data_IF_585655806958
#
_entry.id   IF_585655806958
#
_cell.length_a   1.000
_cell.length_b   1.000
_cell.length_c   1.000
_cell.angle_alpha   90.00
_cell.angle_beta   90.00
_cell.angle_gamma   90.00
#
_symmetry.space_group_name_H-M   'P 1'
#
loop_
_entity.id
_entity.type
_entity.pdbx_description
1 polymer ?
#
# COMPACT_ATOMS: atom_id res chain seq x y z
N UNK A 1 42.42 9.19 -35.09
CA UNK A 1 41.39 9.52 -35.17
C UNK A 1 40.20 8.76 -35.89
N UNK A 2 39.83 7.30 -36.28
CA UNK A 2 39.10 6.73 -36.98
C UNK A 2 38.82 5.21 -36.14
N UNK A 3 38.87 5.05 -34.72
CA UNK A 3 39.07 4.45 -33.93
C UNK A 3 37.57 5.05 -32.57
N UNK A 4 37.91 6.42 -32.57
CA UNK A 4 36.67 6.95 -31.26
C UNK A 4 35.55 6.89 -32.21
N UNK A 5 35.34 6.99 -33.56
CA UNK A 5 33.89 7.10 -34.13
C UNK A 5 33.33 5.73 -34.45
N UNK A 6 34.39 4.53 -33.95
CA UNK A 6 33.39 3.21 -34.38
C UNK A 6 33.48 2.98 -32.71
N UNK A 7 34.04 3.31 -31.55
CA UNK A 7 33.66 3.09 -30.83
C UNK A 7 31.94 3.89 -30.33
N UNK A 8 31.94 5.06 -30.63
CA UNK A 8 30.85 5.44 -30.28
C UNK A 8 29.85 4.93 -31.57
N UNK A 9 29.95 4.75 -32.47
CA UNK A 9 28.41 3.70 -33.24
C UNK A 9 28.71 2.72 -32.68
N UNK A 10 28.91 1.91 -31.89
CA UNK A 10 28.85 0.61 -30.89
C UNK A 10 27.85 0.72 -29.65
N UNK A 11 28.72 1.78 -29.29
CA UNK A 11 27.87 1.96 -27.67
C UNK A 11 26.36 2.23 -28.11
N UNK A 12 26.33 3.34 -29.22
CA UNK A 12 25.00 3.78 -29.81
C UNK A 12 23.80 2.65 -30.30
N UNK A 13 24.45 1.31 -30.80
CA UNK A 13 24.14 0.41 -31.69
C UNK A 13 23.95 -0.99 -30.25
N UNK A 14 24.92 -1.00 -29.33
CA UNK A 14 24.43 -1.80 -28.06
C UNK A 14 23.34 -0.69 -27.27
N UNK A 15 22.59 0.60 -26.83
CA UNK A 15 21.81 1.64 -26.40
C UNK A 15 20.49 1.12 -27.26
N UNK A 16 20.66 0.79 -28.38
CA UNK A 16 19.31 0.73 -29.44
C UNK A 16 19.18 -1.17 -29.18
N UNK A 17 19.77 -2.04 -28.67
CA UNK A 17 19.31 -3.45 -28.11
C UNK A 17 18.90 -3.30 -27.24
N UNK A 18 18.44 -2.28 -26.50
CA UNK A 18 17.18 -2.69 -25.63
C UNK A 18 16.27 -3.62 -26.10
N UNK A 19 16.39 -4.67 -25.58
CA UNK A 19 15.23 -5.92 -25.70
C UNK A 19 13.36 -5.19 -25.49
N UNK A 20 13.16 -4.96 -26.45
CA UNK A 20 11.59 -4.88 -26.35
C UNK A 20 11.28 -7.06 -25.96
N UNK A 21 10.04 -6.07 -24.60
CA UNK A 21 9.84 -7.45 -24.13
C UNK A 21 9.15 -8.55 -24.90
N UNK A 22 9.53 -9.36 -25.03
CA UNK A 22 8.99 -10.38 -25.88
C UNK A 22 8.66 -11.67 -24.94
N UNK A 23 7.48 -11.58 -23.83
CA UNK A 23 6.82 -12.04 -23.02
C UNK A 23 5.92 -13.40 -23.97
N UNK A 24 6.06 -14.47 -23.85
CA UNK A 24 5.40 -15.40 -24.99
C UNK A 24 3.57 -14.96 -25.30
N UNK A 25 3.29 -13.81 -24.43
CA UNK A 25 1.63 -13.45 -24.82
C UNK A 25 2.07 -11.78 -26.15
N UNK A 26 3.07 -11.43 -26.16
CA UNK A 26 2.95 -9.93 -27.06
C UNK A 26 4.00 -9.01 -26.62
N UNK A 27 3.91 -7.90 -27.05
CA UNK A 27 4.47 -6.54 -26.35
C UNK A 27 3.19 -5.95 -26.91
N UNK A 28 3.43 -5.06 -25.71
CA UNK A 28 2.37 -3.91 -25.52
C UNK A 28 3.34 -2.79 -25.59
N UNK A 29 2.74 -1.70 -26.44
CA UNK A 29 3.24 -0.35 -26.98
C UNK A 29 2.51 0.62 -26.55
N UNK A 30 2.65 1.59 -25.29
CA UNK A 30 2.23 2.88 -25.17
C UNK A 30 2.82 4.47 -25.67
N UNK A 31 4.03 4.13 -26.52
CA UNK A 31 4.77 5.04 -26.30
C UNK A 31 4.28 6.29 -27.77
N UNK A 32 3.43 5.53 -28.50
CA UNK A 32 2.76 6.23 -29.36
C UNK A 32 1.28 6.47 -28.94
N UNK A 33 1.23 6.69 -27.96
CA UNK A 33 -0.11 7.41 -26.96
C UNK A 33 -0.21 8.33 -26.27
N UNK A 34 -1.00 9.74 -26.83
CA UNK A 34 -1.20 10.78 -26.05
C UNK A 34 -1.85 11.15 -25.25
N UNK A 35 -3.07 10.62 -25.32
CA UNK A 35 -4.33 10.27 -24.60
C UNK A 35 -4.74 8.71 -24.09
N UNK A 36 -5.17 8.95 -23.07
CA UNK A 36 -5.50 7.47 -21.76
C UNK A 36 -6.70 7.13 -23.50
N UNK A 37 -6.07 5.78 -23.84
CA UNK A 37 -7.07 4.68 -24.39
C UNK A 37 -8.45 3.98 -23.66
N UNK A 38 -9.68 4.44 -24.25
CA UNK A 38 -10.62 3.45 -23.41
C UNK A 38 -10.38 1.99 -22.87
N UNK A 39 -9.61 1.32 -23.73
CA UNK A 39 -9.06 -0.32 -23.64
C UNK A 39 -7.97 -0.08 -22.79
N UNK A 40 -7.15 1.00 -21.74
CA UNK A 40 -6.13 0.91 -21.22
C UNK A 40 -6.30 0.69 -20.03
N UNK A 41 -5.91 -0.46 -19.13
CA UNK A 41 -6.12 -0.53 -17.81
C UNK A 41 -4.39 -0.74 -17.08
N UNK A 42 -4.45 -0.21 -15.89
CA UNK A 42 -3.79 -0.37 -15.38
C UNK A 42 -3.49 -0.55 -13.46
N UNK A 43 -2.88 -2.26 -13.29
CA UNK A 43 -3.39 -2.70 -11.90
C UNK A 43 -1.75 -2.37 -10.87
N UNK A 44 -1.86 -2.44 -10.15
CA UNK A 44 -0.59 -2.73 -8.73
C UNK A 44 -1.34 -3.71 -8.06
N UNK A 45 -0.62 -4.47 -7.15
CA UNK A 45 -0.40 -5.20 -6.32
C UNK A 45 0.50 -5.68 -5.36
N UNK A 46 0.37 -5.82 -4.42
CA UNK A 46 1.82 -5.97 -3.17
C UNK A 46 1.60 -6.36 -2.22
N UNK A 47 2.17 -7.78 -1.49
CA UNK A 47 1.89 -8.20 -0.77
C UNK A 47 1.22 -9.44 -0.92
N UNK A 48 0.64 -10.46 -0.06
CA UNK A 48 -0.22 -11.14 0.30
C UNK A 48 0.95 -12.36 0.10
N UNK A 49 0.58 -13.84 -0.06
CA UNK A 49 1.06 -14.79 -0.26
C UNK A 49 0.60 -15.50 1.43
N UNK A 50 1.74 -16.36 2.15
CA UNK A 50 1.48 -16.28 3.61
C UNK A 50 1.47 -15.13 4.65
N UNK A 51 1.21 -13.83 4.03
CA UNK A 51 0.44 -13.29 4.75
C UNK A 51 -0.67 -12.42 4.02
N UNK A 52 -1.29 -12.16 5.24
CA UNK A 52 -3.05 -11.61 4.89
C UNK A 52 -2.66 -10.24 4.71
N UNK A 53 -2.31 -9.53 4.47
CA UNK A 53 -1.64 -8.01 4.12
C UNK A 53 -1.29 -7.81 2.71
N UNK A 54 -2.12 -7.22 1.84
CA UNK A 54 -1.90 -6.78 0.41
C UNK A 54 -2.62 -5.96 0.11
N UNK A 55 -2.08 -5.25 -1.04
CA UNK A 55 -2.68 -3.50 -1.28
C UNK A 55 -2.80 -4.10 -3.17
N UNK A 56 -3.94 -3.59 -3.70
CA UNK A 56 -4.23 -3.77 -4.80
C UNK A 56 -5.24 -2.08 -5.28
N UNK A 57 -4.37 -2.06 -6.74
CA UNK A 57 -4.84 -0.68 -7.39
C UNK A 57 -5.20 -1.33 -8.74
N UNK A 58 -6.43 -0.50 -8.94
CA UNK A 58 -6.80 -0.56 -10.41
C UNK A 58 -7.35 0.98 -11.05
N UNK A 59 -6.60 0.90 -12.31
CA UNK A 59 -7.08 1.67 -12.43
C UNK A 59 -6.89 1.81 -14.45
N UNK A 60 -8.55 2.36 -14.63
CA UNK A 60 -9.10 2.45 -16.08
C UNK A 60 -9.88 3.70 -16.05
N UNK A 61 -10.13 4.29 -17.18
CA UNK A 61 -11.38 4.95 -17.99
C UNK A 61 -12.41 5.22 -16.97
N UNK A 62 -12.89 4.24 -16.40
CA UNK A 62 -14.31 4.44 -16.50
C UNK A 62 -14.03 4.11 -14.82
N UNK A 63 -13.24 3.36 -13.88
CA UNK A 63 -13.14 3.65 -12.56
C UNK A 63 -11.84 3.31 -12.05
N UNK A 64 -11.78 3.65 -11.21
CA UNK A 64 -10.47 3.42 -10.09
C UNK A 64 -10.59 2.68 -8.99
N UNK A 65 -10.17 1.63 -8.27
CA UNK A 65 -10.73 1.00 -6.85
C UNK A 65 -9.26 0.46 -6.70
N UNK A 66 -8.87 1.24 -5.08
CA UNK A 66 -7.59 1.27 -4.11
C UNK A 66 -8.66 0.24 -3.32
N UNK A 67 -7.64 -1.38 -3.16
CA UNK A 67 -7.72 -1.97 -1.98
C UNK A 67 -6.72 -2.01 -0.96
N UNK A 68 -7.52 -2.21 0.12
CA UNK A 68 -6.15 -2.27 1.25
C UNK A 68 -6.86 -3.67 2.52
N UNK A 69 -5.89 -5.03 1.91
CA UNK A 69 -6.17 -6.00 3.08
C UNK A 69 -5.35 -6.40 3.86
N UNK A 70 -5.84 -5.98 5.12
CA UNK A 70 -5.50 -6.35 6.40
C UNK A 70 -5.78 -7.38 7.09
N UNK A 71 -4.95 -8.51 7.38
CA UNK A 71 -5.36 -9.69 8.21
C UNK A 71 -6.47 -9.89 7.98
N UNK A 72 -7.17 -10.46 6.76
CA UNK A 72 -8.56 -10.50 6.04
C UNK A 72 -9.21 -9.52 5.99
N UNK A 73 -9.52 -8.70 6.54
CA UNK A 73 -10.23 -7.32 6.19
C UNK A 73 -9.88 -6.79 4.95
N UNK A 74 -11.05 -6.41 4.04
CA UNK A 74 -10.58 -5.92 2.61
C UNK A 74 -11.82 -4.72 2.78
N UNK A 75 -10.91 -3.29 2.67
CA UNK A 75 -11.25 -2.00 2.55
C UNK A 75 -11.15 -1.43 0.90
N UNK A 76 -12.38 -1.26 0.35
CA UNK A 76 -12.54 -0.51 -0.94
C UNK A 76 -12.71 0.47 -1.18
N UNK A 77 -11.81 1.37 -1.83
CA UNK A 77 -12.25 2.79 -1.80
C UNK A 77 -12.01 3.03 -3.51
N UNK A 78 -12.96 3.43 -4.26
CA UNK A 78 -13.59 4.11 -5.18
C UNK A 78 -12.96 5.47 -5.55
N UNK A 79 -12.92 5.56 -6.65
CA UNK A 79 -12.76 7.13 -7.15
C UNK A 79 -12.91 7.28 -8.57
N UNK A 80 -12.48 8.21 -9.25
CA UNK A 80 -12.39 8.45 -10.63
C UNK A 80 -11.15 9.60 -10.74
N UNK A 81 -10.42 9.43 -12.10
CA UNK A 81 -9.65 10.27 -12.39
C UNK A 81 -10.32 11.07 -13.85
N UNK A 82 -9.79 12.48 -14.08
CA UNK A 82 -10.39 13.13 -14.74
C UNK A 82 -9.46 12.84 -16.29
N UNK A 83 -9.96 13.18 -16.87
CA UNK A 83 -9.11 12.42 -18.20
C UNK A 83 -8.38 13.27 -18.76
N UNK A 84 -8.07 14.55 -17.75
CA UNK A 84 -6.34 15.25 -18.50
C UNK A 84 -5.54 14.95 -17.06
N UNK A 85 -5.88 13.94 -15.84
CA UNK A 85 -5.05 13.25 -14.80
C UNK A 85 -4.78 11.59 -15.89
N UNK A 86 -5.77 11.18 -16.28
CA UNK A 86 -4.94 9.99 -17.05
C UNK A 86 -3.96 10.65 -17.90
N UNK A 87 -4.32 11.18 -18.58
CA UNK A 87 -4.06 11.60 -19.92
C UNK A 87 -2.05 11.76 -18.76
N UNK A 88 -2.13 13.02 -18.23
CA UNK A 88 -0.63 12.78 -17.65
C UNK A 88 -0.07 11.45 -16.90
N UNK A 89 -0.90 11.22 -15.91
CA UNK A 89 -0.51 9.54 -15.90
C UNK A 89 0.19 8.55 -16.60
N UNK A 90 -0.59 8.52 -17.87
CA UNK A 90 -0.09 8.01 -19.41
C UNK A 90 1.13 8.52 -19.44
N UNK A 91 1.58 9.71 -19.52
CA UNK A 91 2.71 10.06 -20.01
C UNK A 91 3.71 10.06 -18.64
N UNK A 92 3.61 10.21 -17.66
CA UNK A 92 4.30 9.68 -16.80
C UNK A 92 5.04 8.91 -16.40
N UNK A 93 3.98 7.49 -16.83
CA UNK A 93 4.23 6.12 -16.79
C UNK A 93 5.37 5.49 -18.28
N UNK A 94 4.83 6.71 -19.60
CA UNK A 94 6.00 5.89 -20.66
C UNK A 94 7.04 6.76 -20.32
N UNK A 95 7.34 8.21 -19.64
CA UNK A 95 8.55 8.41 -19.19
C UNK A 95 9.63 7.53 -18.49
N UNK A 96 8.67 6.99 -17.12
CA UNK A 96 9.29 6.06 -16.90
C UNK A 96 10.18 5.01 -16.88
N UNK A 97 9.63 4.57 -18.50
CA UNK A 97 10.17 3.34 -19.49
C UNK A 97 9.34 2.31 -19.21
N UNK A 98 8.39 1.68 -19.00
CA UNK A 98 7.05 1.07 -18.09
C UNK A 98 7.17 0.14 -19.46
N UNK A 99 7.28 0.19 -20.41
CA UNK A 99 7.19 -0.89 -21.64
C UNK A 99 9.14 -1.83 -21.87
N UNK A 100 10.04 -1.08 -21.11
CA UNK A 100 11.41 -1.63 -21.02
C UNK A 100 11.65 -2.55 -19.72
N UNK A 101 10.57 -2.26 -19.20
CA UNK A 101 10.47 -3.24 -17.64
C UNK A 101 10.87 -4.63 -18.25
N UNK A 102 12.43 -4.95 -17.79
CA UNK A 102 12.47 -6.42 -18.19
C UNK A 102 11.61 -7.39 -17.11
N UNK A 103 11.69 -8.52 -16.78
CA UNK A 103 11.45 -9.85 -15.87
C UNK A 103 12.79 -10.81 -16.33
N UNK A 104 13.39 -11.27 -15.33
CA UNK A 104 14.14 -12.66 -14.87
C UNK A 104 13.65 -13.36 -14.44
N UNK A 105 13.44 -15.13 -15.25
CA UNK A 105 12.74 -15.63 -14.23
C UNK A 105 13.96 -16.10 -12.76
N UNK A 106 13.33 -16.28 -12.05
CA UNK A 106 14.02 -16.88 -10.73
C UNK A 106 14.68 -17.98 -10.71
N UNK A 107 15.90 -18.11 -10.54
CA UNK A 107 16.97 -19.70 -10.18
C UNK A 107 16.62 -20.02 -9.00
N UNK A 108 16.02 -20.86 -8.66
CA UNK A 108 15.55 -21.46 -7.53
C UNK A 108 14.26 -21.81 -7.02
N UNK A 109 14.15 -22.04 -5.48
CA UNK A 109 13.46 -22.74 -4.70
C UNK A 109 12.85 -21.63 -4.45
N UNK A 110 11.31 -20.95 -4.67
CA UNK A 110 10.78 -19.68 -4.48
C UNK A 110 9.90 -19.88 -2.93
N UNK A 111 10.46 -19.59 -1.88
CA UNK A 111 9.77 -18.96 -0.33
C UNK A 111 8.80 -18.05 -1.00
N UNK A 112 7.68 -18.48 0.00
CA UNK A 112 6.36 -17.62 -0.40
C UNK A 112 6.58 -16.32 0.45
N UNK A 113 6.86 -15.02 -0.43
CA UNK A 113 7.74 -14.14 -0.47
C UNK A 113 6.75 -13.42 -0.85
N UNK A 114 5.83 -12.04 -0.64
CA UNK A 114 4.66 -11.54 -1.09
C UNK A 114 5.56 -10.58 -2.07
N UNK A 115 4.61 -10.70 -3.19
CA UNK A 115 4.65 -10.20 -4.17
C UNK A 115 4.29 -8.78 -4.59
N UNK A 116 5.03 -7.64 -5.25
CA UNK A 116 4.78 -7.17 -6.08
C UNK A 116 5.04 -6.46 -7.53
N UNK A 117 3.65 -6.44 -8.05
CA UNK A 117 3.26 -6.73 -9.35
C UNK A 117 2.68 -5.45 -9.64
N UNK A 118 2.96 -5.32 -11.45
CA UNK A 118 2.67 -4.51 -12.10
C UNK A 118 1.91 -4.84 -12.95
N UNK A 119 0.44 -5.02 -13.53
CA UNK A 119 0.06 -5.61 -14.63
C UNK A 119 -1.00 -4.30 -15.44
N UNK A 120 -0.54 -4.45 -17.12
CA UNK A 120 -0.67 -3.37 -18.13
C UNK A 120 -1.45 -4.43 -19.12
N UNK A 121 -3.03 -3.82 -19.11
CA UNK A 121 -3.69 -4.29 -19.93
C UNK A 121 -4.30 -3.19 -21.17
N UNK A 122 -4.06 -3.50 -22.35
CA UNK A 122 -4.25 -2.53 -23.39
C UNK A 122 -5.34 -3.56 -24.63
N UNK A 123 -6.60 -3.29 -24.37
CA UNK A 123 -7.41 -4.56 -25.37
C UNK A 123 -7.54 -5.74 -24.89
N UNK A 124 -7.24 -6.83 -25.74
CA UNK A 124 -6.62 -7.93 -25.17
C UNK A 124 -5.37 -8.41 -24.79
N UNK A 125 -4.50 -7.75 -24.87
CA UNK A 125 -3.15 -7.93 -24.34
C UNK A 125 -3.08 -7.36 -22.68
N UNK A 126 -2.41 -8.64 -22.45
CA UNK A 126 -2.05 -8.03 -20.82
C UNK A 126 -0.74 -8.38 -20.64
N UNK A 127 -0.05 -7.72 -19.82
CA UNK A 127 1.76 -7.87 -19.19
C UNK A 127 1.57 -7.85 -18.00
N UNK A 128 2.08 -8.64 -16.84
CA UNK A 128 2.21 -8.46 -15.41
C UNK A 128 3.91 -8.59 -15.42
N UNK A 129 4.34 -7.57 -14.73
CA UNK A 129 5.49 -7.41 -14.29
C UNK A 129 5.31 -7.58 -12.59
N UNK A 130 6.32 -8.45 -11.97
CA UNK A 130 6.52 -9.14 -10.47
C UNK A 130 8.01 -8.82 -10.36
N UNK A 131 7.93 -8.28 -9.66
CA UNK A 131 9.41 -8.23 -8.22
C UNK A 131 9.28 -8.68 -7.13
N UNK A 132 9.07 -10.28 -7.44
CA UNK A 132 8.96 -11.13 -6.56
C UNK A 132 8.50 -12.62 -6.87
N UNK A 133 8.50 -13.71 -6.18
CA UNK A 133 8.35 -14.86 -6.36
C UNK A 133 8.82 -15.67 -7.01
N UNK A 134 8.54 -15.98 -8.62
CA UNK A 134 8.93 -16.45 -9.96
C UNK A 134 9.45 -15.58 -11.02
N UNK A 135 9.48 -14.76 -10.75
CA UNK A 135 10.08 -13.30 -11.52
C UNK A 135 10.38 -11.84 -10.64
N UNK A 136 11.57 -11.63 -11.01
CA UNK A 136 12.04 -10.50 -10.58
C UNK A 136 12.24 -9.42 -11.72
N UNK A 137 11.89 -8.48 -12.00
CA UNK A 137 12.29 -7.12 -12.26
C UNK A 137 13.63 -7.25 -12.45
N UNK A 138 14.37 -7.06 -13.83
CA UNK A 138 15.90 -6.96 -13.96
C UNK A 138 16.34 -5.56 -13.24
N UNK A 139 18.10 -5.68 -12.38
CA UNK A 139 18.30 -4.99 -11.09
C UNK A 139 18.22 -3.83 -11.75
N UNK A 140 18.48 -3.12 -12.99
CA UNK A 140 18.85 -1.91 -13.44
C UNK A 140 17.35 -1.33 -13.97
N UNK A 141 16.19 -1.84 -14.03
CA UNK A 141 14.83 -1.58 -14.19
C UNK A 141 14.34 -1.14 -13.00
N UNK A 142 14.53 -1.63 -11.86
CA UNK A 142 14.13 -1.67 -10.27
C UNK A 142 13.52 -0.42 -10.52
N UNK A 143 14.33 0.63 -10.53
CA UNK A 143 14.14 2.33 -10.07
C UNK A 143 13.00 2.79 -10.88
N UNK A 144 13.25 2.31 -12.20
CA UNK A 144 12.04 2.74 -13.07
C UNK A 144 10.52 2.32 -12.71
N UNK A 145 10.59 0.62 -12.28
CA UNK A 145 9.52 0.15 -11.88
C UNK A 145 9.08 0.94 -10.09
N UNK A 146 9.70 0.99 -9.49
CA UNK A 146 9.29 1.69 -8.29
C UNK A 146 8.87 3.06 -8.47
N UNK A 147 9.62 3.91 -9.27
CA UNK A 147 8.83 4.91 -9.54
C UNK A 147 7.04 5.17 -9.93
N UNK A 148 7.02 4.04 -11.32
CA UNK A 148 5.82 3.44 -11.26
C UNK A 148 4.76 3.62 -11.04
N UNK A 149 5.35 2.29 -9.93
CA UNK A 149 4.28 1.87 -8.47
C UNK A 149 3.83 2.90 -8.01
N UNK A 150 5.06 3.94 -7.40
CA UNK A 150 4.72 5.13 -6.68
C UNK A 150 3.97 5.78 -6.70
N UNK A 151 4.00 6.39 -8.11
CA UNK A 151 3.40 7.34 -8.47
C UNK A 151 2.18 6.93 -9.24
N UNK A 152 1.37 5.18 -9.19
CA UNK A 152 0.40 5.07 -9.22
C UNK A 152 -0.97 5.20 -7.76
N UNK A 153 0.25 4.28 -6.60
CA UNK A 153 -0.18 4.98 -5.51
C UNK A 153 -0.15 6.20 -4.97
N UNK A 154 0.72 6.93 -5.09
CA UNK A 154 0.82 8.73 -5.07
C UNK A 154 -1.02 9.24 -5.59
N UNK A 155 -0.77 9.11 -6.68
CA UNK A 155 -1.97 9.52 -7.90
C UNK A 155 -3.41 9.01 -6.49
N UNK A 156 -3.41 7.50 -6.47
CA UNK A 156 -4.37 6.97 -5.72
C UNK A 156 -4.91 7.70 -4.21
N UNK A 157 -3.85 7.73 -3.51
CA UNK A 157 -3.69 8.30 -2.29
C UNK A 157 -4.17 10.01 -2.02
N UNK A 158 -3.59 10.55 -2.96
CA UNK A 158 -4.25 11.86 -3.48
C UNK A 158 -6.55 12.12 -3.20
N UNK A 159 -6.07 11.00 -4.20
CA UNK A 159 -7.68 11.12 -4.13
C UNK A 159 -8.76 10.26 -3.02
N UNK A 160 -7.84 8.81 -2.21
CA UNK A 160 -8.66 8.43 -1.17
C UNK A 160 -8.28 9.38 0.23
N UNK A 161 -7.89 10.49 -0.29
CA UNK A 161 -7.65 10.87 1.18
C UNK A 161 -9.26 11.59 1.64
N UNK A 162 -9.69 11.57 0.40
CA UNK A 162 -11.29 12.41 1.11
C UNK A 162 -12.19 11.38 2.15
N UNK A 163 -11.59 9.98 2.12
CA UNK A 163 -12.26 8.63 2.75
C UNK A 163 -11.57 9.07 4.32
N UNK A 164 -10.61 9.79 4.91
CA UNK A 164 -9.98 9.92 6.00
C UNK A 164 -11.11 10.27 7.20
N UNK A 165 -10.97 9.46 7.94
CA UNK A 165 -11.58 10.23 9.37
C UNK A 165 -11.33 10.16 11.04
N UNK A 166 -11.79 10.64 11.49
CA UNK A 166 -10.52 11.11 13.11
C UNK A 166 -11.31 9.98 13.96
N UNK A 167 -10.29 9.40 14.03
CA UNK A 167 -11.17 8.79 14.75
C UNK A 167 -10.77 8.40 16.67
N UNK A 168 -11.12 9.10 17.41
CA UNK A 168 -11.00 9.08 18.85
C UNK A 168 -10.72 8.33 19.89
N UNK A 169 -9.67 7.39 20.73
CA UNK A 169 -9.93 6.72 21.88
C UNK A 169 -9.87 7.85 23.05
N UNK A 170 -11.18 7.67 23.92
CA UNK A 170 -11.37 8.80 25.12
C UNK A 170 -10.78 7.58 26.06
N UNK A 171 -10.29 8.18 27.27
CA UNK A 171 -9.83 7.61 28.29
C UNK A 171 -10.91 7.99 29.16
N UNK A 172 -11.97 7.33 30.02
CA UNK A 172 -12.77 7.61 30.88
C UNK A 172 -12.16 8.07 32.24
N UNK A 173 -11.97 9.41 32.73
CA UNK A 173 -11.64 9.86 33.43
C UNK A 173 -11.59 9.41 35.23
N UNK A 174 -12.55 8.32 34.90
CA UNK A 174 -12.68 7.38 36.57
C UNK A 174 -11.51 6.06 36.49
N UNK A 175 -11.09 6.28 35.14
CA UNK A 175 -10.21 5.46 34.91
C UNK A 175 -8.93 6.54 35.66
N UNK A 176 -8.69 6.33 36.98
CA UNK A 176 -7.73 6.85 38.37
C UNK A 176 -6.55 5.50 38.43
N UNK A 177 -5.77 5.30 37.53
CA UNK A 177 -4.85 4.27 36.94
C UNK A 177 -3.32 5.00 37.38
N UNK A 178 -2.53 5.04 38.40
CA UNK A 178 -1.17 5.41 38.14
C UNK A 178 -0.48 4.55 36.94
N UNK A 179 -0.78 5.07 36.04
CA UNK A 179 -0.54 4.07 34.64
C UNK A 179 0.82 4.30 34.46
N UNK A 180 1.53 2.90 33.74
CA UNK A 180 2.70 3.16 33.16
C UNK A 180 2.11 2.56 31.90
N UNK A 181 2.15 2.59 30.88
CA UNK A 181 2.23 2.53 29.41
C UNK A 181 0.52 1.62 29.11
N UNK A 182 0.93 2.41 28.11
CA UNK A 182 -0.75 2.26 26.97
C UNK A 182 -0.31 2.02 25.79
N UNK A 183 -0.67 1.31 25.11
CA UNK A 183 -0.51 1.41 23.82
C UNK A 183 -1.96 0.51 22.52
N UNK A 184 -2.18 1.22 21.78
CA UNK A 184 -3.32 1.74 20.61
C UNK A 184 -2.56 1.11 19.40
N UNK A 185 -2.56 -0.13 19.05
CA UNK A 185 -1.99 -0.23 17.88
C UNK A 185 -3.23 -0.76 16.88
N UNK A 186 -3.09 0.52 15.95
CA UNK A 186 -4.13 -0.37 14.74
C UNK A 186 -3.57 -1.81 14.14
N UNK A 187 -4.80 -2.66 13.81
CA UNK A 187 -4.53 -4.23 13.71
C UNK A 187 -4.90 -3.77 11.66
N UNK A 188 -5.42 -3.13 11.17
CA UNK A 188 -5.59 -2.20 10.10
C UNK A 188 -5.66 -1.51 9.31
N UNK A 189 -4.50 -0.25 9.77
CA UNK A 189 -3.52 0.39 9.04
C UNK A 189 -2.35 0.65 10.23
N UNK A 190 -1.30 1.32 8.82
CA UNK A 190 0.20 1.40 9.73
C UNK A 190 0.12 2.61 10.71
N UNK A 191 -0.91 2.16 11.93
CA UNK A 191 -0.45 3.17 12.66
C UNK A 191 -0.64 2.83 14.18
N UNK A 192 0.21 3.45 15.16
CA UNK A 192 0.27 2.76 16.76
C UNK A 192 0.36 4.01 17.88
N UNK A 193 -0.27 4.26 18.28
CA UNK A 193 0.36 5.62 19.65
C UNK A 193 0.47 4.30 21.27
N UNK A 194 1.91 4.55 21.67
CA UNK A 194 2.66 4.29 22.72
C UNK A 194 2.97 5.49 23.40
N UNK A 195 2.06 4.93 25.10
CA UNK A 195 2.31 6.66 25.88
C UNK A 195 2.73 5.77 27.21
N UNK A 196 3.62 5.87 27.55
CA UNK A 196 4.65 5.28 28.73
C UNK A 196 4.50 6.27 29.85
N UNK A 197 3.85 7.30 29.63
CA UNK A 197 3.96 8.60 30.64
C UNK A 197 3.41 8.23 31.93
N UNK A 198 3.30 8.51 32.96
CA UNK A 198 2.85 8.45 34.12
C UNK A 198 1.23 8.85 34.45
N UNK A 199 0.96 9.89 33.55
CA UNK A 199 -0.70 10.58 33.35
C UNK A 199 -0.67 9.85 31.88
N UNK A 200 -1.38 9.09 31.49
CA UNK A 200 -2.44 8.75 30.33
C UNK A 200 -2.86 10.17 29.60
N UNK A 201 -2.79 10.23 28.47
CA UNK A 201 -3.46 11.16 27.82
C UNK A 201 -4.78 11.34 28.51
N UNK A 202 -6.22 11.75 28.36
CA UNK A 202 -7.52 11.82 28.56
C UNK A 202 -7.96 11.17 26.67
N UNK A 203 -7.01 11.57 25.67
CA UNK A 203 -7.78 11.33 24.33
C UNK A 203 -6.32 10.69 23.35
N UNK A 204 -6.19 10.01 22.61
CA UNK A 204 -5.84 9.66 21.58
C UNK A 204 -6.64 9.28 20.38
N UNK A 205 -6.42 10.55 19.19
CA UNK A 205 -6.39 10.35 17.65
C UNK A 205 -5.96 9.80 16.69
N UNK A 206 -6.68 9.27 15.54
CA UNK A 206 -5.86 8.60 14.35
C UNK A 206 -6.48 8.91 13.42
N UNK A 207 -5.67 8.93 12.32
CA UNK A 207 -6.47 9.36 10.94
C UNK A 207 -6.58 8.56 10.21
N UNK A 208 -7.43 7.32 10.48
CA UNK A 208 -7.71 6.55 9.29
C UNK A 208 -8.94 6.57 8.41
N UNK A 209 -8.27 5.64 7.25
CA UNK A 209 -9.34 5.51 6.11
C UNK A 209 -10.82 5.02 6.83
N UNK A 210 -11.91 5.30 5.83
CA UNK A 210 -13.01 4.39 6.53
C UNK A 210 -12.98 3.34 6.02
N UNK A 211 -14.31 1.90 6.82
CA UNK A 211 -14.06 0.84 6.55
C UNK A 211 -14.04 0.58 7.35
N UNK A 212 -14.05 -1.13 7.66
CA UNK A 212 -13.49 -2.17 9.22
C UNK A 212 -12.38 -1.71 9.37
N UNK A 213 -11.98 -1.98 10.82
CA UNK A 213 -11.16 -1.08 11.80
C UNK A 213 -11.16 -2.06 12.88
N UNK A 214 -9.94 -2.55 13.30
CA UNK A 214 -9.70 -3.08 14.18
C UNK A 214 -8.43 -2.46 15.12
N UNK A 215 -8.20 -2.73 16.49
CA UNK A 215 -7.65 -2.22 17.02
C UNK A 215 -7.18 -3.46 18.29
N UNK A 216 -5.46 -3.15 18.59
CA UNK A 216 -5.16 -4.26 19.70
C UNK A 216 -4.96 -2.90 20.75
N UNK A 217 -5.59 -2.89 22.07
CA UNK A 217 -5.62 -1.65 23.01
C UNK A 217 -5.19 -2.49 24.31
N UNK A 218 -3.87 -2.11 24.82
CA UNK A 218 -2.93 -2.42 25.89
C UNK A 218 -3.10 -1.74 27.18
N UNK A 219 -3.27 -1.91 28.71
CA UNK A 219 -2.99 -1.18 29.61
C UNK A 219 -2.30 -1.66 30.65
N UNK A 220 -1.02 -1.64 31.18
CA UNK A 220 -0.78 -2.48 32.28
C UNK A 220 -0.43 -0.76 33.71
N UNK A 221 -0.66 -1.82 34.55
CA UNK A 221 -1.17 -0.89 35.90
C UNK A 221 1.19 -0.89 36.53
N UNK A 222 1.50 0.02 37.23
CA UNK A 222 1.95 0.35 38.00
C UNK A 222 3.19 -0.97 38.54
N UNK A 223 4.22 -1.41 38.48
CA UNK A 223 4.70 -2.12 39.58
C UNK A 223 5.32 -3.58 39.25
N UNK A 224 5.60 -3.86 37.90
CA UNK A 224 5.88 -5.22 37.15
C UNK A 224 6.52 -4.52 35.77
N UNK A 225 7.51 -4.75 35.80
CA UNK A 225 8.44 -4.22 34.36
C UNK A 225 8.50 -5.45 33.43
N UNK A 226 7.30 -6.22 33.35
CA UNK A 226 7.05 -7.34 32.38
C UNK A 226 5.61 -6.82 31.54
N UNK A 227 6.17 -6.63 29.85
CA UNK A 227 5.43 -6.82 28.94
C UNK A 227 4.33 -7.35 29.37
N UNK A 228 4.53 -8.27 29.93
CA UNK A 228 3.50 -9.77 29.96
C UNK A 228 1.88 -9.70 30.95
N UNK A 229 2.31 -8.50 31.68
CA UNK A 229 1.06 -8.65 32.66
C UNK A 229 0.31 -6.96 32.30
N UNK A 230 -0.48 -7.55 31.81
CA UNK A 230 -1.73 -6.76 31.03
C UNK A 230 -2.68 -6.46 32.14
N UNK A 231 -3.33 -4.87 32.43
CA UNK A 231 -4.55 -4.89 33.24
C UNK A 231 -5.97 -4.91 32.46
N UNK A 232 -5.67 -4.97 31.62
CA UNK A 232 -6.58 -5.01 30.34
C UNK A 232 -6.12 -5.36 28.75
N UNK A 233 -6.26 -6.18 28.07
CA UNK A 233 -6.28 -6.08 26.71
C UNK A 233 -7.46 -6.48 26.13
N UNK A 234 -7.93 -5.36 24.96
CA UNK A 234 -9.03 -5.48 24.03
C UNK A 234 -8.89 -5.31 22.56
N UNK A 235 -9.57 -5.79 21.98
CA UNK A 235 -9.27 -5.88 20.44
C UNK A 235 -10.66 -5.46 19.76
N UNK A 236 -10.84 -4.62 19.88
CA UNK A 236 -12.43 -3.74 19.03
C UNK A 236 -12.39 -3.85 17.32
N UNK A 237 -13.28 -4.06 16.80
CA UNK A 237 -13.47 -3.91 15.86
C UNK A 237 -14.53 -3.32 15.28
N UNK A 238 -15.20 -2.56 14.56
CA UNK A 238 -15.69 -1.72 14.02
C UNK A 238 -15.82 -0.83 12.71
N UNK A 239 -17.15 -0.36 12.24
CA UNK A 239 -16.93 -0.08 10.62
C UNK A 239 -17.04 1.42 10.68
N UNK A 240 -15.90 2.27 10.14
CA UNK A 240 -15.43 3.66 10.78
C UNK A 240 -16.42 4.39 9.51
N UNK A 241 -17.88 4.80 9.02
CA UNK A 241 -18.44 5.14 8.45
C UNK A 241 -18.27 6.45 8.53
N UNK A 242 -18.03 7.68 9.28
CA UNK A 242 -17.93 9.33 10.00
C UNK A 242 -17.01 9.23 10.81
N UNK A 243 -16.54 10.59 11.10
CA UNK A 243 -15.52 10.72 11.80
C UNK A 243 -16.34 10.35 13.54
N UNK A 244 -15.81 9.57 14.00
CA UNK A 244 -16.48 8.27 15.19
C UNK A 244 -15.64 8.91 16.51
N UNK A 245 -15.81 9.24 17.57
CA UNK A 245 -15.48 9.43 18.67
C UNK A 245 -15.78 7.89 19.71
N UNK A 246 -14.55 7.15 20.14
CA UNK A 246 -14.68 5.98 20.99
C UNK A 246 -14.29 6.42 22.22
N UNK A 247 -14.94 6.00 23.52
CA UNK A 247 -15.04 5.61 25.15
C UNK A 247 -14.25 4.71 25.23
N UNK A 248 -13.25 4.75 25.85
CA UNK A 248 -12.52 3.34 26.53
C UNK A 248 -13.23 3.66 28.18
N UNK A 249 -13.72 2.82 28.46
CA UNK A 249 -14.35 2.99 29.90
C UNK A 249 -13.57 1.99 30.54
N UNK A 250 -13.25 1.45 31.94
CA UNK A 250 -13.39 0.43 33.09
C UNK A 250 -14.10 0.48 33.37
N UNK A 251 -15.11 -0.74 33.40
CA UNK A 251 -16.03 -1.31 34.22
C UNK A 251 -15.38 -1.74 35.64
N UNK A 252 -16.24 -1.76 36.98
CA UNK A 252 -16.09 -2.45 37.76
C UNK A 252 -15.17 -3.28 38.21
N UNK A 253 -15.29 -4.74 37.50
CA UNK A 253 -14.61 -5.77 37.11
C UNK A 253 -13.63 -5.54 36.25
N UNK A 254 -12.77 -4.68 36.16
CA UNK A 254 -11.19 -4.07 35.58
C UNK A 254 -11.37 -4.41 34.23
N UNK A 255 -12.66 -4.77 33.38
CA UNK A 255 -12.69 -4.81 31.98
C UNK A 255 -12.89 -3.76 31.49
N UNK A 256 -12.36 -3.60 30.29
CA UNK A 256 -12.48 -2.37 29.22
C UNK A 256 -13.27 -2.50 28.32
N UNK A 257 -14.11 -1.69 28.13
CA UNK A 257 -15.62 -1.60 27.57
C UNK A 257 -15.33 -0.82 26.23
N UNK A 258 -15.51 -0.58 25.18
CA UNK A 258 -15.51 0.30 23.89
C UNK A 258 -17.00 0.91 23.74
N UNK A 259 -17.26 2.33 23.77
CA UNK A 259 -19.12 2.50 23.68
C UNK A 259 -18.55 3.22 22.75
#
# INVERSE_FOLDING_TARGET
MNNIIFLMLLMVYFISCQSKLKTDEGTIELSGLTNWPDSLELETYSGGGMVYEWNRLFISKDSCVFINSERGVDNRYYFILSQQELDQLLKDVIVNNIEKLGVKKTDGIIYDKGTTALTITLGRKSITIGDGASETITEFRKGDFWKIYNLLHSTADGKIAVYRRTCCFKIDPSIKLPSKFLSIISMTADTACTDSTFMLKEEYCFNLLQGEQSFQIHITQSGKVNYTDYFASIYPKFVLNNDTAMTLRLTKDSLLVME
#
